data_IF_525700556892
#
_entry.id   IF_525700556892
#
_cell.length_a   1.000
_cell.length_b   1.000
_cell.length_c   1.000
_cell.angle_alpha   90.00
_cell.angle_beta   90.00
_cell.angle_gamma   90.00
#
_symmetry.space_group_name_H-M   'P 1'
#
loop_
_entity.id
_entity.type
_entity.pdbx_description
1 polymer ?
#
# COMPACT_ATOMS: atom_id res chain seq x y z
N UNK A 1 11.34 -17.66 -10.78
CA UNK A 1 12.81 -16.84 -10.33
C UNK A 1 13.04 -17.32 -9.27
N UNK A 2 14.79 -17.71 -8.70
CA UNK A 2 14.78 -17.70 -7.16
C UNK A 2 15.63 -16.21 -6.66
N UNK A 3 15.36 -15.87 -5.55
CA UNK A 3 16.16 -14.66 -5.02
C UNK A 3 15.00 -13.35 -4.55
N UNK A 4 13.67 -13.70 -4.63
CA UNK A 4 12.93 -12.49 -4.23
C UNK A 4 12.76 -12.65 -2.84
N UNK A 5 12.62 -11.50 -2.03
CA UNK A 5 13.02 -11.52 -0.35
C UNK A 5 11.33 -12.29 -0.12
N UNK A 6 11.13 -12.78 1.55
CA UNK A 6 10.32 -12.96 1.93
C UNK A 6 9.48 -12.31 3.05
N UNK A 7 10.07 -10.90 2.77
CA UNK A 7 10.25 -9.99 3.31
C UNK A 7 10.26 -8.37 2.70
N UNK A 8 9.37 -7.33 2.50
CA UNK A 8 9.85 -5.93 2.57
C UNK A 8 9.33 -4.92 3.54
N UNK A 9 9.83 -3.78 3.33
CA UNK A 9 9.50 -2.25 4.42
C UNK A 9 8.93 -1.62 3.09
N UNK A 10 7.86 -0.90 3.66
CA UNK A 10 7.59 0.33 3.10
C UNK A 10 7.22 1.13 4.05
N UNK A 11 7.59 2.83 4.12
CA UNK A 11 7.07 3.73 4.40
C UNK A 11 6.44 4.92 4.08
N UNK A 12 5.90 5.65 4.96
CA UNK A 12 4.95 6.65 4.50
C UNK A 12 6.01 8.17 5.47
N UNK A 13 6.57 8.64 4.87
CA UNK A 13 7.79 9.46 4.84
C UNK A 13 6.78 10.76 5.86
N UNK A 14 7.40 11.27 6.77
CA UNK A 14 6.92 12.65 7.43
C UNK A 14 6.51 13.72 6.69
N UNK A 15 5.74 14.04 6.80
CA UNK A 15 4.92 15.39 5.80
C UNK A 15 4.45 14.93 4.26
N UNK A 16 4.63 13.25 4.15
CA UNK A 16 4.41 12.99 2.72
C UNK A 16 2.89 12.04 3.08
N UNK A 17 1.73 12.08 1.78
CA UNK A 17 0.98 11.34 1.38
C UNK A 17 0.87 9.88 0.50
N UNK A 18 2.59 9.91 0.31
CA UNK A 18 3.04 8.42 -0.04
C UNK A 18 3.73 7.73 0.49
N UNK A 19 3.89 6.24 -0.49
CA UNK A 19 5.07 5.43 0.14
C UNK A 19 5.77 5.49 -0.59
N UNK A 20 6.66 5.53 -0.31
CA UNK A 20 8.32 5.29 -0.36
C UNK A 20 8.71 4.64 -1.55
N UNK A 21 7.89 2.99 -1.81
CA UNK A 21 8.27 2.27 -2.93
C UNK A 21 6.71 1.96 -3.44
N UNK A 22 6.62 2.34 -4.86
CA UNK A 22 5.42 1.50 -5.53
C UNK A 22 5.24 0.59 -6.04
N UNK A 23 6.16 -0.10 -5.94
CA UNK A 23 6.56 -1.62 -6.56
C UNK A 23 7.64 -2.38 -5.51
N UNK A 24 6.90 -3.37 -5.39
CA UNK A 24 7.53 -4.30 -4.25
C UNK A 24 7.35 -5.55 -5.09
N UNK A 25 8.31 -6.57 -5.00
CA UNK A 25 8.24 -7.98 -5.65
C UNK A 25 8.65 -8.74 -4.35
N UNK A 26 7.67 -10.39 -3.87
CA UNK A 26 8.06 -11.02 -2.88
C UNK A 26 7.89 -12.59 -3.25
N UNK A 27 8.19 -13.22 -2.80
CA UNK A 27 7.81 -14.90 -2.74
C UNK A 27 6.46 -14.51 -2.10
N UNK A 28 5.18 -15.68 -2.51
CA UNK A 28 4.60 -16.34 -2.09
C UNK A 28 4.58 -16.65 -0.45
N UNK A 29 3.90 -16.20 0.61
CA UNK A 29 4.21 -16.57 1.82
C UNK A 29 5.07 -15.87 2.49
N UNK A 30 5.47 -14.49 1.51
CA UNK A 30 6.22 -13.29 2.88
C UNK A 30 5.18 -12.29 3.08
N UNK A 31 6.08 -11.21 3.47
CA UNK A 31 5.01 -10.10 4.94
C UNK A 31 5.71 -8.78 3.93
N UNK A 32 4.88 -7.82 3.80
CA UNK A 32 4.85 -6.83 3.84
C UNK A 32 4.31 -5.77 4.97
N UNK A 33 5.58 -4.85 5.25
CA UNK A 33 5.55 -4.18 6.40
C UNK A 33 5.33 -2.61 5.71
N UNK A 34 4.39 -1.92 6.65
CA UNK A 34 4.29 -0.59 6.01
C UNK A 34 3.94 0.39 7.28
N UNK A 35 5.46 1.17 7.52
CA UNK A 35 5.34 1.88 8.47
C UNK A 35 5.04 3.44 8.16
N UNK A 36 4.10 3.88 9.51
CA UNK A 36 3.69 5.62 9.30
C UNK A 36 4.69 6.29 9.66
N UNK A 37 5.68 7.21 9.15
CA UNK A 37 6.25 7.96 9.64
C UNK A 37 5.91 9.42 9.61
N UNK A 38 4.30 9.65 9.09
CA UNK A 38 3.61 10.83 9.09
C UNK A 38 2.86 11.31 10.53
N UNK A 39 2.04 12.57 10.81
CA UNK A 39 1.49 12.81 11.57
C UNK A 39 0.17 12.09 11.65
N UNK A 40 -0.39 12.21 10.23
CA UNK A 40 -1.97 11.72 10.36
C UNK A 40 -1.83 10.31 10.11
N UNK A 41 -3.37 9.59 9.75
CA UNK A 41 -3.47 8.33 9.57
C UNK A 41 -3.51 7.84 7.96
N UNK A 42 -2.88 6.98 7.58
CA UNK A 42 -2.95 6.02 6.58
C UNK A 42 -3.30 4.93 6.62
N UNK A 43 -3.87 4.59 5.22
CA UNK A 43 -4.32 3.07 4.97
C UNK A 43 -3.54 2.38 3.86
N UNK A 44 -3.85 1.03 3.90
CA UNK A 44 -3.08 0.21 3.19
C UNK A 44 -4.47 -0.60 2.32
N UNK A 45 -5.41 -0.29 0.91
CA UNK A 45 -6.56 -0.33 0.91
C UNK A 45 -6.46 -0.51 -0.57
N UNK A 46 -7.40 -1.60 -1.44
CA UNK A 46 -7.18 -2.04 -2.58
C UNK A 46 -7.64 -1.51 -3.49
N UNK A 47 -7.56 -1.24 -4.48
CA UNK A 47 -8.14 -0.57 -6.01
C UNK A 47 -8.75 -1.69 -6.51
N UNK A 48 -10.16 -0.84 -6.63
CA UNK A 48 -11.16 -2.08 -7.45
C UNK A 48 -11.37 -1.17 -8.54
N UNK A 49 -12.63 -2.73 -8.90
CA UNK A 49 -12.61 -2.84 -10.09
C UNK A 49 -11.59 -3.79 -11.23
N UNK A 50 -10.98 -3.92 -10.78
CA UNK A 50 -10.39 -5.26 -11.36
C UNK A 50 -10.39 -6.29 -11.16
N UNK A 51 -10.42 -7.54 -11.74
CA UNK A 51 -11.01 -8.77 -11.81
C UNK A 51 -9.36 -9.86 -11.40
N UNK A 52 -9.57 -10.66 -10.93
CA UNK A 52 -8.45 -11.92 -11.15
C UNK A 52 -7.27 -11.74 -12.51
N UNK A 53 -6.33 -11.78 -12.23
CA UNK A 53 -5.19 -12.21 -11.59
C UNK A 53 -4.82 -10.42 -10.58
N UNK A 54 -5.24 -9.36 -10.59
CA UNK A 54 -4.97 -8.28 -10.07
C UNK A 54 -6.29 -8.26 -8.74
N UNK A 55 -5.70 -7.80 -7.20
CA UNK A 55 -5.99 -8.20 -6.32
C UNK A 55 -6.83 -9.74 -5.88
N UNK A 56 -5.96 -10.64 -6.16
CA UNK A 56 -6.31 -11.89 -6.23
C UNK A 56 -7.24 -12.48 -4.56
N UNK A 57 -6.56 -11.46 -3.73
CA UNK A 57 -7.17 -12.05 -2.53
C UNK A 57 -7.36 -10.51 -1.58
N UNK A 58 -8.07 -10.29 -0.92
CA UNK A 58 -8.30 -9.09 0.00
C UNK A 58 -7.46 -8.77 1.13
N UNK A 59 -6.63 -7.66 0.85
CA UNK A 59 -5.46 -7.24 1.42
C UNK A 59 -5.70 -5.55 2.45
N UNK A 60 -6.86 -5.06 2.94
CA UNK A 60 -6.86 -3.97 3.65
C UNK A 60 -8.76 -3.43 2.85
N UNK A 61 -9.32 -2.78 4.00
CA UNK A 61 -8.55 -1.25 4.38
C UNK A 61 -7.77 -1.70 5.64
N UNK A 62 -6.51 -1.71 5.86
CA UNK A 62 -6.09 -1.67 7.14
C UNK A 62 -5.25 -0.20 7.57
N UNK A 63 -5.94 0.11 8.68
CA UNK A 63 -4.90 1.62 8.89
C UNK A 63 -3.82 1.23 9.59
N UNK A 64 -3.23 2.43 9.34
CA UNK A 64 -1.65 2.53 10.09
C UNK A 64 -1.48 4.26 10.56
N UNK A 65 -1.87 4.22 12.19
CA UNK A 65 -1.74 5.17 12.49
C UNK A 65 -0.41 6.00 12.33
N UNK A 66 -0.65 7.43 12.56
CA UNK A 66 0.76 8.55 12.79
C UNK A 66 1.08 8.52 13.72
N UNK A 67 1.96 9.42 14.05
CA UNK A 67 2.76 10.32 14.89
C UNK A 67 2.03 10.75 16.18
N UNK A 68 0.43 11.17 15.58
CA UNK A 68 -0.09 12.05 16.91
C UNK A 68 -1.59 11.00 17.06
N UNK A 69 -1.40 9.50 16.46
CA UNK A 69 -2.10 8.81 17.41
C UNK A 69 -1.44 7.54 17.94
N UNK A 70 -0.10 7.72 17.47
CA UNK A 70 0.74 6.38 17.90
C UNK A 70 2.58 6.90 18.11
N UNK A 71 2.61 8.27 19.28
CA UNK A 71 4.12 8.76 19.27
C UNK A 71 4.99 7.95 20.04
N UNK A 72 5.92 7.47 19.29
CA UNK A 72 6.82 9.06 19.08
C UNK A 72 7.28 8.66 17.13
N UNK A 73 6.88 7.37 16.90
CA UNK A 73 7.21 6.89 15.61
C UNK A 73 5.80 6.81 14.81
N UNK A 74 5.03 6.61 14.88
CA UNK A 74 3.78 6.14 14.30
C UNK A 74 3.78 4.49 14.47
N UNK A 75 2.61 3.99 13.38
CA UNK A 75 2.59 2.50 13.83
C UNK A 75 3.21 1.80 12.38
N UNK A 76 3.43 0.66 12.89
CA UNK A 76 3.63 -0.55 11.37
C UNK A 76 2.91 -1.23 11.65
N UNK A 77 2.17 -1.84 10.28
CA UNK A 77 1.35 -2.78 10.16
C UNK A 77 1.58 -3.71 9.44
N UNK A 78 1.70 -5.32 9.03
CA UNK A 78 2.48 -6.38 8.31
C UNK A 78 1.56 -7.36 7.77
N UNK A 79 1.35 -7.32 6.54
CA UNK A 79 0.05 -8.44 5.68
C UNK A 79 0.89 -9.13 5.16
N UNK A 80 0.90 -10.07 5.41
CA UNK A 80 0.64 -11.67 4.64
C UNK A 80 0.39 -11.75 3.47
N UNK A 81 1.05 -12.21 2.42
CA UNK A 81 0.70 -12.77 0.93
C UNK A 81 0.46 -13.72 0.72
N UNK A 82 -0.44 -14.72 0.66
CA UNK A 82 -0.32 -15.98 0.76
C UNK A 82 -0.74 -16.41 -0.60
N UNK A 83 -1.11 -15.60 -1.61
CA UNK A 83 -2.14 -15.97 -2.69
C UNK A 83 -1.12 -15.05 -3.97
N UNK A 84 -0.46 -15.72 -4.94
CA UNK A 84 0.18 -14.88 -6.08
C UNK A 84 -0.66 -14.55 -7.01
N UNK A 85 0.25 -13.21 -7.30
CA UNK A 85 -1.15 -12.48 -8.36
C UNK A 85 -0.46 -11.09 -7.93
N UNK A 86 -0.51 -9.76 -8.87
CA UNK A 86 -0.31 -8.36 -8.90
C UNK A 86 -1.83 -8.12 -7.48
N UNK A 87 -1.08 -7.11 -6.29
CA UNK A 87 -1.78 -6.62 -5.37
C UNK A 87 -1.79 -5.18 -6.19
N UNK A 88 -2.76 -4.49 -6.29
CA UNK A 88 -2.86 -2.89 -6.29
C UNK A 88 -3.48 -2.03 -5.73
N UNK A 89 -2.86 -1.50 -4.59
CA UNK A 89 -3.11 -0.71 -3.25
C UNK A 89 -3.24 0.93 -3.74
N UNK A 90 -3.68 1.30 -2.31
CA UNK A 90 -3.49 3.25 -2.52
C UNK A 90 -3.63 3.03 -1.32
N UNK A 91 -3.85 4.74 -0.45
CA UNK A 91 -4.09 5.31 0.50
C UNK A 91 -5.43 5.89 0.54
N UNK A 92 -6.67 5.25 1.18
CA UNK A 92 -7.99 5.52 1.15
C UNK A 92 -8.00 6.57 1.81
N UNK A 93 -6.96 7.63 2.61
CA UNK A 93 -7.36 8.26 3.67
C UNK A 93 -6.89 10.00 2.87
N UNK A 94 -6.07 9.87 1.65
CA UNK A 94 -5.61 10.64 1.01
C UNK A 94 -6.00 10.41 -0.97
N UNK A 95 -6.30 9.59 -1.31
CA UNK A 95 -6.79 9.20 -2.79
C UNK A 95 -8.67 8.65 -2.35
N UNK A 96 -8.77 8.79 -3.68
CA UNK A 96 -10.14 8.25 -4.31
C UNK A 96 -9.81 7.06 -5.49
N UNK A 97 -10.73 5.99 -5.74
CA UNK A 97 -10.44 5.31 -6.76
C UNK A 97 -11.50 5.81 -7.89
N UNK A 98 -10.96 6.30 -9.21
CA UNK A 98 -11.17 6.59 -10.21
C UNK A 98 -12.36 5.25 -10.95
N UNK A 99 -13.35 5.38 -10.88
CA UNK A 99 -14.31 4.55 -11.35
C UNK A 99 -13.57 4.13 -12.81
N UNK A 100 -13.36 5.60 -13.74
CA UNK A 100 -13.80 5.03 -15.17
C UNK A 100 -12.16 4.86 -15.40
N UNK A 101 -11.39 4.30 -14.57
CA UNK A 101 -9.98 4.04 -15.43
C UNK A 101 -9.43 3.00 -13.99
N UNK A 102 -9.76 3.02 -12.93
CA UNK A 102 -9.61 2.01 -12.19
C UNK A 102 -8.60 2.22 -11.62
N UNK A 103 -7.99 3.58 -11.24
CA UNK A 103 -7.25 3.92 -10.77
C UNK A 103 -6.95 5.22 -9.40
N UNK A 104 -6.26 4.79 -8.46
CA UNK A 104 -5.98 5.89 -7.84
C UNK A 104 -5.99 7.38 -7.77
N UNK A 105 -6.53 8.08 -7.75
CA UNK A 105 -6.49 9.59 -7.59
C UNK A 105 -5.98 10.64 -6.10
N UNK A 106 -5.20 11.10 -6.26
CA UNK A 106 -5.17 11.77 -5.16
C UNK A 106 -6.12 12.78 -5.09
N UNK A 107 -6.37 12.64 -3.71
CA UNK A 107 -7.44 14.28 -3.32
C UNK A 107 -6.44 15.27 -3.85
N UNK A 108 -6.98 16.52 -3.73
CA UNK A 108 -6.07 17.94 -4.08
C UNK A 108 -5.49 18.52 -2.53
N UNK A 109 -6.25 18.09 -1.84
CA UNK A 109 -5.23 18.28 -0.67
C UNK A 109 -3.93 17.61 -0.10
N UNK A 110 -3.77 16.32 -0.50
CA UNK A 110 -2.63 15.63 -0.61
C UNK A 110 -1.31 16.28 -1.14
N UNK A 111 -0.30 15.86 -0.13
CA UNK A 111 0.99 16.28 -0.57
C UNK A 111 1.30 15.72 -1.97
N UNK A 112 1.10 15.25 -2.48
CA UNK A 112 1.63 14.48 -4.27
C UNK A 112 0.76 14.86 -5.19
N UNK A 113 -0.26 15.49 -4.93
CA UNK A 113 -1.47 15.81 -6.05
C UNK A 113 -0.80 16.97 -6.73
N UNK A 114 -1.00 16.30 -8.14
CA UNK A 114 -2.16 15.31 -8.67
C UNK A 114 -1.22 13.61 -8.69
N UNK A 115 -0.48 14.02 -8.75
CA UNK A 115 0.68 12.63 -8.75
C UNK A 115 -0.50 11.42 -8.10
N UNK A 116 -0.44 10.35 -9.01
CA UNK A 116 -1.59 8.87 -8.69
C UNK A 116 -0.69 8.46 -7.44
N UNK A 117 -1.30 8.15 -6.33
CA UNK A 117 -0.88 7.43 -5.08
C UNK A 117 -0.88 6.35 -4.98
N UNK A 118 -0.36 5.34 -5.95
CA UNK A 118 -0.60 4.27 -6.13
C UNK A 118 0.38 3.24 -5.62
N UNK A 119 0.49 2.28 -5.16
CA UNK A 119 1.14 1.00 -4.87
C UNK A 119 0.99 -0.56 -5.63
N UNK A 120 2.34 -1.17 -5.75
CA UNK A 120 2.35 -2.59 -6.31
C UNK A 120 2.56 -3.23 -5.36
N UNK A 121 2.12 -4.76 -5.00
CA UNK A 121 2.91 -5.39 -4.65
C UNK A 121 2.79 -6.53 -5.21
N UNK A 122 3.57 -7.40 -6.35
CA UNK A 122 3.92 -8.38 -6.84
C UNK A 122 3.92 -9.75 -6.10
N UNK A 123 3.55 -11.07 -6.07
CA UNK A 123 3.43 -12.06 -5.40
C UNK A 123 3.64 -13.09 -6.17
N UNK A 124 4.81 -13.49 -5.90
CA UNK A 124 5.45 -14.50 -6.97
C UNK A 124 5.57 -15.84 -6.45
N UNK A 125 4.32 -16.52 -7.22
CA UNK A 125 3.97 -18.31 -6.83
C UNK A 125 4.95 -19.18 -7.53
N UNK A 126 4.88 -20.38 -6.85
CA UNK A 126 5.90 -20.86 -7.60
C UNK A 126 5.33 -22.26 -8.22
#
# INVERSE_FOLDING_TARGET
>A
MSGLPTSANNVIPKGKDEFTTDFIAINQGGTVFWHNSDTDKHFVAVVYGWSVPINPADIGPYQIKGTETAPPTGATIAIPFTTPGLYYYYCSAHADVNVTWHRAQAHKDASEAPIPMEGFVLVFGS
#
